data_IF_198183344373
#
_entry.id   IF_198183344373
#
_cell.length_a   1.000
_cell.length_b   1.000
_cell.length_c   1.000
_cell.angle_alpha   90.00
_cell.angle_beta   90.00
_cell.angle_gamma   90.00
#
_symmetry.space_group_name_H-M   'P 1'
#
loop_
_entity.id
_entity.type
_entity.pdbx_description
1 polymer ?
#
# COMPACT_ATOMS: atom_id res chain seq x y z
N UNK A 1 -13.98 25.27 3.99
CA UNK A 1 -14.36 24.02 3.10
C UNK A 1 -15.37 23.15 2.55
N UNK A 2 -15.15 23.33 1.75
CA UNK A 2 -16.80 22.24 1.15
C UNK A 2 -16.42 21.22 1.52
N UNK A 3 -18.14 19.71 1.95
CA UNK A 3 -17.87 18.63 1.57
C UNK A 3 -17.37 17.80 0.75
N UNK A 4 -17.13 18.12 -0.44
CA UNK A 4 -16.79 17.68 -1.46
C UNK A 4 -15.38 17.75 -1.67
N UNK A 5 -14.82 19.28 -1.22
CA UNK A 5 -13.45 19.17 -1.07
C UNK A 5 -12.69 18.44 0.10
N UNK A 6 -13.34 17.98 1.08
CA UNK A 6 -13.14 17.30 2.63
C UNK A 6 -13.05 16.21 2.11
N UNK A 7 -14.22 15.65 1.23
CA UNK A 7 -14.21 13.81 1.42
C UNK A 7 -12.92 14.01 -0.24
N UNK A 8 -12.46 14.85 -0.80
CA UNK A 8 -11.49 14.28 -2.26
C UNK A 8 -10.20 14.29 -1.17
N UNK A 9 -10.00 15.77 0.15
CA UNK A 9 -8.62 15.65 0.55
C UNK A 9 -8.35 14.42 1.24
N UNK A 10 -9.13 13.97 1.95
CA UNK A 10 -9.50 12.48 2.99
C UNK A 10 -8.45 11.42 1.87
N UNK A 11 -9.49 11.11 1.02
CA UNK A 11 -8.97 10.14 -0.34
C UNK A 11 -7.49 10.39 -0.49
N UNK A 12 -7.24 11.55 -1.19
CA UNK A 12 -5.78 11.77 -1.45
C UNK A 12 -4.72 11.54 -0.39
N UNK A 13 -5.03 11.53 0.92
CA UNK A 13 -4.35 11.51 1.93
C UNK A 13 -4.05 9.40 1.72
N UNK A 14 -5.15 8.72 1.53
CA UNK A 14 -5.08 7.74 1.54
C UNK A 14 -4.73 6.88 0.90
N UNK A 15 -4.05 7.63 -0.30
CA UNK A 15 -3.86 7.32 -1.61
C UNK A 15 -2.11 7.28 -1.17
N UNK A 16 -1.97 8.55 -0.97
CA UNK A 16 -0.57 8.98 -0.34
C UNK A 16 -0.26 7.44 0.56
N UNK A 17 -0.51 7.66 1.31
CA UNK A 17 -0.50 6.62 2.49
C UNK A 17 -0.13 4.98 1.52
N UNK A 18 -0.90 5.11 0.54
CA UNK A 18 -0.81 3.28 -0.02
C UNK A 18 0.17 3.67 -0.68
N UNK A 19 0.19 4.60 -1.45
CA UNK A 19 1.72 4.55 -2.37
C UNK A 19 2.79 4.56 -1.63
N UNK A 20 3.33 5.32 -0.08
CA UNK A 20 4.44 5.30 0.36
C UNK A 20 4.24 3.97 1.53
N UNK A 21 3.67 3.21 1.44
CA UNK A 21 3.66 2.15 2.18
C UNK A 21 4.09 1.22 0.98
N UNK A 22 3.41 1.08 -0.31
CA UNK A 22 3.44 0.19 -1.47
C UNK A 22 5.15 0.63 -1.84
N UNK A 23 5.51 1.72 -1.97
CA UNK A 23 7.17 2.01 -2.24
C UNK A 23 8.11 1.43 -1.37
N UNK A 24 7.76 1.64 0.60
CA UNK A 24 8.85 0.98 0.94
C UNK A 24 8.76 -0.25 0.87
N UNK A 25 7.49 -1.07 0.64
CA UNK A 25 7.56 -2.70 0.82
C UNK A 25 8.38 -3.08 -0.47
N UNK A 26 8.67 -2.15 -1.33
CA UNK A 26 9.27 -2.71 -3.05
C UNK A 26 10.68 -2.54 -2.58
N UNK A 27 10.97 -1.32 -1.90
CA UNK A 27 12.43 -1.21 -1.58
C UNK A 27 12.83 -2.47 -0.72
N UNK A 28 12.21 -2.49 0.59
CA UNK A 28 12.47 -3.36 1.12
C UNK A 28 12.96 -4.72 0.99
N UNK A 29 11.92 -5.57 -0.22
CA UNK A 29 11.89 -6.98 -1.12
C UNK A 29 13.26 -6.71 -1.52
N UNK A 30 13.64 -5.31 -2.43
CA UNK A 30 14.75 -5.65 -3.11
C UNK A 30 16.14 -5.55 -2.09
N UNK A 31 15.92 -4.65 -1.39
CA UNK A 31 17.25 -4.65 -0.70
C UNK A 31 17.67 -6.28 -0.19
N UNK A 32 16.81 -6.92 0.68
CA UNK A 32 16.78 -8.05 0.32
C UNK A 32 17.28 -9.40 -0.90
N UNK A 33 16.45 -8.97 -1.74
CA UNK A 33 16.98 -9.93 -2.29
C UNK A 33 18.29 -9.21 -3.78
N UNK A 34 18.89 -8.23 -4.01
CA UNK A 34 19.76 -7.99 -4.11
C UNK A 34 21.11 -7.96 -3.05
N UNK A 35 21.06 -7.80 -2.12
CA UNK A 35 21.70 -7.79 -0.67
C UNK A 35 22.42 -6.47 -0.86
N UNK A 36 22.39 -5.98 -1.32
CA UNK A 36 22.87 -4.16 -1.70
C UNK A 36 22.13 -3.93 -0.09
N UNK A 37 22.95 -3.23 0.04
CA UNK A 37 22.39 -2.31 1.84
C UNK A 37 21.91 -0.66 1.50
N UNK A 38 20.78 -0.73 0.71
CA UNK A 38 19.96 0.10 0.37
C UNK A 38 19.00 1.17 1.52
N UNK A 39 18.72 0.42 2.47
CA UNK A 39 17.82 0.65 3.65
C UNK A 39 18.36 -0.86 4.38
N UNK A 40 18.13 -0.23 5.78
CA UNK A 40 18.64 -1.42 7.13
C UNK A 40 17.64 -2.54 6.96
N UNK A 41 17.49 -3.36 6.42
CA UNK A 41 16.04 -4.43 6.16
C UNK A 41 16.15 -5.18 7.37
N UNK A 42 14.93 -5.13 8.55
CA UNK A 42 14.73 -5.87 9.93
C UNK A 42 13.14 -5.93 9.32
N UNK A 43 13.10 -7.23 10.27
CA UNK A 43 11.70 -7.95 9.99
C UNK A 43 10.07 -6.67 10.75
N UNK A 44 11.21 -5.49 10.98
CA UNK A 44 10.30 -4.72 11.69
C UNK A 44 9.41 -3.88 10.65
N UNK A 45 10.08 -3.79 9.30
CA UNK A 45 9.40 -3.15 8.37
C UNK A 45 8.35 -3.54 7.98
N UNK A 46 7.94 -4.94 8.18
CA UNK A 46 6.76 -5.53 7.58
C UNK A 46 5.86 -5.01 8.41
N UNK A 47 5.65 -5.07 9.71
CA UNK A 47 4.76 -4.53 11.13
C UNK A 47 4.57 -3.03 10.46
N UNK A 48 5.73 -2.49 9.94
CA UNK A 48 5.69 -0.63 9.65
C UNK A 48 4.58 -0.70 8.78
N UNK A 49 4.81 -1.29 7.10
CA UNK A 49 3.60 -1.65 6.44
C UNK A 49 2.15 -1.83 6.85
N UNK A 50 2.15 -2.83 7.90
CA UNK A 50 1.09 -3.04 8.31
C UNK A 50 0.52 -2.07 8.97
N UNK A 51 1.22 -1.69 9.65
CA UNK A 51 0.48 -0.02 11.05
C UNK A 51 0.33 0.78 10.12
N UNK A 52 0.69 0.97 8.44
CA UNK A 52 0.90 2.44 7.78
C UNK A 52 -0.69 2.26 7.25
N UNK A 53 -0.78 0.56 6.34
CA UNK A 53 -2.18 0.45 6.11
C UNK A 53 -3.03 0.46 7.20
N UNK A 54 -3.32 0.23 8.20
CA UNK A 54 -4.40 0.31 9.11
C UNK A 54 -4.68 1.42 9.55
N UNK A 55 -3.45 2.47 9.67
CA UNK A 55 -3.89 3.89 10.12
C UNK A 55 -4.46 4.70 8.37
N UNK A 56 -3.91 4.19 7.61
CA UNK A 56 -4.80 4.82 6.03
C UNK A 56 -6.00 4.46 5.85
N UNK A 57 -6.38 3.04 6.62
CA UNK A 57 -7.69 2.42 6.31
C UNK A 57 -8.84 3.36 7.58
N UNK A 58 -7.94 3.79 8.59
CA UNK A 58 -8.48 4.84 9.52
C UNK A 58 -9.16 5.62 9.10
N UNK A 59 -8.06 6.59 8.15
CA UNK A 59 -8.20 7.86 7.93
C UNK A 59 -9.22 7.67 6.78
N UNK A 60 -9.18 6.80 5.92
CA UNK A 60 -10.71 6.22 4.71
C UNK A 60 -11.53 6.17 5.42
N UNK A 61 -12.09 5.64 6.84
CA UNK A 61 -13.33 5.54 7.84
C UNK A 61 -13.37 6.97 8.33
N UNK A 62 -12.39 8.13 7.90
CA UNK A 62 -12.58 9.35 8.56
C UNK A 62 -12.80 9.98 10.14
N UNK A 63 -11.33 9.00 10.14
CA UNK A 63 -11.30 9.04 11.94
C UNK A 63 -10.04 10.10 11.88
N UNK A 64 -10.16 10.89 12.51
CA UNK A 64 -9.54 12.02 13.01
C UNK A 64 -8.04 12.07 13.71
N UNK A 65 -8.15 10.96 14.85
CA UNK A 65 -7.33 10.18 15.59
C UNK A 65 -6.17 9.48 14.34
N UNK A 66 -6.50 8.75 13.57
CA UNK A 66 -6.07 8.13 12.44
C UNK A 66 -4.79 8.57 11.56
N UNK A 67 -5.78 10.35 11.35
CA UNK A 67 -5.08 11.02 10.43
C UNK A 67 -4.22 11.46 10.81
N UNK A 68 -3.77 11.84 11.86
CA UNK A 68 -3.26 12.75 12.93
C UNK A 68 -1.78 11.65 13.01
N UNK A 69 -2.19 10.14 13.92
CA UNK A 69 -1.24 9.35 13.93
C UNK A 69 -0.48 8.90 12.59
N UNK A 70 -1.06 9.00 11.83
CA UNK A 70 -0.28 8.43 10.26
C UNK A 70 0.35 9.24 10.03
N UNK A 71 0.24 10.69 9.84
CA UNK A 71 1.41 11.71 9.72
C UNK A 71 2.51 12.07 11.06
N UNK A 72 2.26 11.62 11.97
CA UNK A 72 3.19 10.93 12.65
C UNK A 72 4.37 10.08 12.68
N UNK A 73 3.69 9.17 12.22
CA UNK A 73 4.10 8.21 11.79
C UNK A 73 5.55 8.00 11.01
N UNK A 74 4.20 8.33 9.78
CA UNK A 74 5.55 9.10 8.66
C UNK A 74 6.73 9.75 8.81
N UNK A 75 6.37 11.22 9.60
CA UNK A 75 7.65 12.12 9.95
C UNK A 75 8.79 11.26 11.01
N UNK A 76 8.16 10.58 11.87
CA UNK A 76 9.17 9.71 12.71
C UNK A 76 10.10 8.45 11.75
N UNK A 77 9.42 7.92 10.78
CA UNK A 77 9.46 6.59 9.80
C UNK A 77 10.83 7.53 9.39
N UNK A 78 10.38 8.83 8.35
CA UNK A 78 11.70 9.65 7.71
C UNK A 78 12.71 10.45 8.86
N UNK A 79 12.15 10.98 9.76
CA UNK A 79 13.82 11.18 10.28
C UNK A 79 14.71 9.91 11.10
N UNK A 80 13.74 8.83 10.99
CA UNK A 80 14.52 7.52 11.39
C UNK A 80 15.34 7.04 9.89
N UNK A 81 15.01 7.08 8.94
CA UNK A 81 15.71 6.95 7.53
C UNK A 81 16.68 7.91 7.54
N UNK A 82 16.35 9.40 8.33
CA UNK A 82 17.57 10.44 7.77
C UNK A 82 18.90 10.49 8.55
N UNK A 83 18.68 9.70 9.90
CA UNK A 83 19.55 9.50 11.06
C UNK A 83 20.43 8.33 10.62
N UNK A 84 19.77 7.92 9.88
CA UNK A 84 20.53 6.02 9.68
C UNK A 84 21.29 6.46 8.35
N UNK A 85 20.98 7.26 7.18
CA UNK A 85 21.45 7.42 5.71
C UNK A 85 22.44 8.70 5.99
N UNK A 86 22.24 9.70 6.90
CA UNK A 86 23.04 10.75 7.13
C UNK A 86 22.78 12.07 5.95
N UNK A 87 22.22 11.14 5.21
CA UNK A 87 21.64 12.11 3.82
C UNK A 87 19.93 12.64 3.84
N UNK A 88 19.51 13.90 3.08
CA UNK A 88 18.39 14.28 3.21
C UNK A 88 17.46 14.37 1.53
N UNK A 89 18.43 12.98 0.71
CA UNK A 89 17.90 13.24 -0.22
C UNK A 89 16.27 13.05 -0.45
N UNK A 90 15.85 12.25 0.39
CA UNK A 90 14.39 12.23 0.52
C UNK A 90 13.30 13.33 0.84
N UNK A 91 13.95 14.15 1.37
CA UNK A 91 13.39 15.69 1.51
C UNK A 91 12.36 16.63 0.85
N UNK A 92 12.45 16.20 -0.24
CA UNK A 92 11.65 16.71 -1.47
C UNK A 92 10.02 16.31 -1.65
N UNK A 93 10.38 14.63 -1.74
CA UNK A 93 9.20 13.87 -1.54
C UNK A 93 8.58 13.31 -0.36
N UNK A 94 9.14 14.00 0.89
CA UNK A 94 8.81 13.54 1.87
C UNK A 94 7.92 15.15 2.56
N UNK A 95 8.04 16.22 1.83
CA UNK A 95 7.17 17.23 1.84
C UNK A 95 5.91 17.24 1.06
N UNK A 96 5.87 16.58 -0.28
CA UNK A 96 5.26 16.13 -1.14
C UNK A 96 4.09 15.54 0.40
N UNK A 97 4.46 14.05 0.15
CA UNK A 97 3.77 13.31 1.14
C UNK A 97 2.92 14.04 2.47
N UNK A 98 3.80 14.48 3.43
CA UNK A 98 3.58 15.42 4.56
C UNK A 98 2.20 16.59 3.86
N UNK A 99 2.31 17.07 3.00
CA UNK A 99 1.15 17.93 2.53
C UNK A 99 -0.29 17.28 1.99
N UNK A 100 0.17 16.20 1.41
CA UNK A 100 -0.95 15.33 1.62
C UNK A 100 -1.83 14.99 2.96
N UNK A 101 -1.07 14.44 3.50
CA UNK A 101 -1.51 13.84 5.14
C UNK A 101 -2.35 14.98 6.09
N UNK A 102 -1.61 16.59 5.89
CA UNK A 102 -2.10 17.29 6.18
C UNK A 102 -3.65 17.71 5.71
N UNK A 103 -3.54 17.47 4.19
CA UNK A 103 -4.67 17.86 3.87
C UNK A 103 -5.54 16.68 4.34
N UNK A 104 -5.45 15.65 4.37
CA UNK A 104 -6.07 14.64 4.90
C UNK A 104 -6.69 14.92 6.91
N UNK A 105 -5.84 15.16 7.31
CA UNK A 105 -6.08 15.52 8.90
C UNK A 105 -7.45 16.49 8.52
N UNK A 106 -7.07 18.05 7.84
CA UNK A 106 -7.90 19.31 7.68
C UNK A 106 -9.24 18.42 7.53
N UNK A 107 -9.81 18.01 6.08
CA UNK A 107 -10.40 16.81 5.73
C UNK A 107 -11.15 15.80 6.62
N UNK A 108 -10.50 15.27 7.60
CA UNK A 108 -11.61 14.63 8.46
C UNK A 108 -12.20 15.21 9.45
N UNK A 109 -11.44 16.99 10.20
CA UNK A 109 -12.23 17.59 10.97
C UNK A 109 -13.03 18.12 10.66
N UNK A 110 -12.66 18.80 9.14
CA UNK A 110 -13.90 19.09 8.23
C UNK A 110 -15.47 18.29 8.31
N UNK A 111 -14.94 17.33 7.75
CA UNK A 111 -16.44 16.33 7.79
C UNK A 111 -17.08 16.19 9.35
N UNK A 112 -16.31 15.84 9.98
CA UNK A 112 -17.02 16.40 11.59
C UNK A 112 -17.29 17.29 11.88
N UNK A 113 -17.10 18.30 11.63
CA UNK A 113 -17.93 19.42 11.89
C UNK A 113 -19.02 19.97 11.31
N UNK A 114 -19.13 19.44 10.01
CA UNK A 114 -20.19 19.62 8.98
C UNK A 114 -21.43 18.18 9.66
N UNK A 115 -21.11 17.46 9.81
CA UNK A 115 -21.93 16.36 10.60
C UNK A 115 -22.61 16.29 11.66
N UNK A 116 -21.79 17.28 12.55
CA UNK A 116 -22.34 17.71 13.95
C UNK A 116 -23.62 19.09 13.71
N UNK A 117 -23.17 19.29 12.35
CA UNK A 117 -24.48 20.69 12.41
C UNK A 117 -25.77 20.33 11.32
N UNK A 118 -25.33 19.12 10.77
CA UNK A 118 -27.02 18.56 10.36
C UNK A 118 -27.86 17.87 11.00
N UNK A 119 -27.74 17.35 12.57
CA UNK A 119 -28.27 17.01 13.44
C UNK A 119 -29.36 17.98 14.22
N UNK A 120 -29.65 19.30 13.56
CA UNK A 120 -30.90 19.69 14.52
C UNK A 120 -32.42 20.21 13.42
N UNK A 121 -32.28 20.24 11.73
CA UNK A 121 -33.13 20.48 11.11
C UNK A 121 -33.75 19.75 10.26
N UNK A 122 -32.65 19.05 9.27
CA UNK A 122 -33.27 18.74 8.28
C UNK A 122 -33.11 17.15 8.34
N UNK A 123 -34.10 16.49 7.81
CA UNK A 123 -34.77 14.85 7.55
C UNK A 123 -33.12 14.92 6.77
N UNK A 124 -32.29 13.77 6.88
CA UNK A 124 -30.99 13.01 6.02
C UNK A 124 -31.86 12.43 4.59
N UNK A 125 -31.77 14.08 3.96
CA UNK A 125 -31.58 13.31 2.33
C UNK A 125 -30.39 12.37 2.29
N UNK A 126 -30.88 11.39 1.96
CA UNK A 126 -29.78 9.69 2.26
C UNK A 126 -29.52 10.34 0.85
N UNK A 127 -28.70 10.91 -0.23
CA UNK A 127 -27.80 10.69 -1.16
C UNK A 127 -27.64 9.45 -1.07
N UNK A 128 -27.48 8.32 -0.64
CA UNK A 128 -26.68 6.82 -1.11
C UNK A 128 -27.17 7.09 -2.55
N UNK A 129 -25.74 7.78 -3.27
CA UNK A 129 -24.99 7.31 -4.24
C UNK A 129 -24.42 6.18 -4.00
N UNK A 130 -24.95 4.96 -3.63
CA UNK A 130 -24.62 3.36 -4.17
C UNK A 130 -23.03 3.46 -4.91
N UNK A 131 -21.90 4.41 -4.40
CA UNK A 131 -20.75 4.36 -5.14
C UNK A 131 -20.73 2.77 -5.50
N UNK A 132 -21.39 2.31 -6.73
CA UNK A 132 -20.85 1.43 -7.24
C UNK A 132 -19.50 0.58 -7.34
N UNK A 133 -18.94 0.11 -6.64
CA UNK A 133 -17.52 -0.32 -6.42
C UNK A 133 -16.88 -1.09 -7.85
N UNK A 134 -15.92 -0.81 -8.55
CA UNK A 134 -14.95 -1.24 -8.89
C UNK A 134 -14.83 -2.57 -9.07
N UNK A 135 -15.51 -4.02 -8.44
CA UNK A 135 -15.52 -4.75 -8.34
C UNK A 135 -14.39 -5.44 -8.83
N UNK A 136 -13.57 -5.62 -10.21
CA UNK A 136 -12.29 -6.03 -10.51
C UNK A 136 -11.26 -5.13 -10.17
N UNK A 137 -11.45 -3.88 -9.69
CA UNK A 137 -10.39 -3.06 -9.24
C UNK A 137 -10.17 -3.37 -7.62
N UNK A 138 -11.25 -3.70 -7.06
CA UNK A 138 -11.10 -3.90 -5.38
C UNK A 138 -10.40 -6.11 -5.77
N UNK A 139 -10.71 -6.77 -6.87
CA UNK A 139 -10.07 -8.31 -7.13
C UNK A 139 -8.54 -7.88 -7.20
N UNK A 140 -8.30 -7.29 -8.29
CA UNK A 140 -6.71 -7.16 -8.52
C UNK A 140 -5.80 -6.02 -7.58
N UNK A 141 -6.38 -5.53 -6.44
CA UNK A 141 -5.82 -5.05 -5.29
C UNK A 141 -5.63 -6.12 -4.41
N UNK A 142 -6.68 -6.74 -3.80
CA UNK A 142 -6.82 -8.69 -3.21
C UNK A 142 -5.46 -9.25 -3.39
N UNK A 143 -5.90 -9.51 -4.59
CA UNK A 143 -4.70 -10.64 -5.32
C UNK A 143 -3.11 -10.22 -5.48
N UNK A 144 -3.18 -8.98 -5.32
CA UNK A 144 -1.99 -7.91 -5.01
C UNK A 144 -1.36 -7.73 -3.67
N UNK A 145 -2.30 -8.09 -2.67
CA UNK A 145 -1.64 -7.71 -1.45
C UNK A 145 -1.76 -9.63 -0.67
N UNK A 146 -2.70 -9.91 -1.68
CA UNK A 146 -1.90 -11.66 -1.24
C UNK A 146 -0.64 -11.94 -1.68
N UNK A 147 -0.40 -11.51 -2.86
CA UNK A 147 1.41 -11.67 -3.61
C UNK A 147 1.70 -11.57 -2.71
N UNK A 148 1.96 -9.94 -1.97
CA UNK A 148 2.86 -9.52 -1.06
C UNK A 148 2.83 -10.19 -0.06
N UNK A 149 2.22 -11.03 0.45
CA UNK A 149 2.01 -11.98 1.96
C UNK A 149 3.06 -13.17 1.91
N UNK A 150 2.93 -13.61 0.99
CA UNK A 150 3.36 -14.81 -0.28
C UNK A 150 5.07 -14.41 -0.19
N UNK A 151 5.15 -13.47 -0.53
CA UNK A 151 6.91 -13.34 -0.66
C UNK A 151 7.56 -12.92 0.78
N UNK A 152 6.61 -12.43 1.60
CA UNK A 152 7.09 -12.33 2.97
C UNK A 152 7.52 -13.03 3.55
N UNK A 153 6.26 -14.41 3.53
CA UNK A 153 6.19 -15.99 3.92
C UNK A 153 7.53 -16.57 3.14
N UNK A 154 8.40 -16.64 1.89
CA UNK A 154 9.42 -17.07 1.14
C UNK A 154 10.53 -16.14 1.92
N UNK A 155 10.72 -14.94 2.49
CA UNK A 155 11.38 -13.78 2.73
C UNK A 155 12.15 -14.77 4.02
N UNK A 156 11.05 -14.53 5.16
CA UNK A 156 11.17 -15.19 6.21
C UNK A 156 11.89 -16.54 6.61
N UNK A 157 10.66 -17.68 5.94
CA UNK A 157 11.46 -18.91 6.27
C UNK A 157 12.39 -19.57 4.92
N UNK A 158 12.81 -18.56 4.08
CA UNK A 158 13.61 -19.54 3.08
C UNK A 158 15.12 -19.68 3.41
N UNK A 159 15.48 -18.82 4.12
CA UNK A 159 17.07 -19.02 4.52
C UNK A 159 17.34 -19.81 5.92
N UNK A 160 17.26 -21.15 5.33
CA UNK A 160 17.39 -22.03 6.29
C UNK A 160 16.54 -23.64 6.47
N UNK A 161 15.24 -23.26 5.63
CA UNK A 161 14.27 -24.41 5.07
C UNK A 161 15.09 -25.30 5.03
N UNK A 162 14.27 -26.53 5.57
CA UNK A 162 15.00 -28.30 5.26
C UNK A 162 14.37 -28.05 3.68
N UNK A 163 15.42 -29.20 2.67
CA UNK A 163 15.15 -29.50 1.87
C UNK A 163 13.58 -29.73 1.21
N UNK A 164 12.80 -30.64 1.94
CA UNK A 164 11.62 -30.38 1.86
C UNK A 164 10.72 -29.25 1.69
N UNK A 165 11.16 -28.40 2.57
CA UNK A 165 10.24 -27.05 3.04
C UNK A 165 10.66 -25.99 1.58
N UNK A 166 12.03 -26.07 0.83
CA UNK A 166 12.65 -25.38 -0.02
C UNK A 166 11.72 -25.60 -1.60
N UNK A 167 11.22 -27.08 -1.85
CA UNK A 167 10.37 -27.48 -2.48
C UNK A 167 8.96 -26.57 -2.53
N UNK A 168 7.97 -27.02 -1.47
CA UNK A 168 7.04 -26.12 -1.16
C UNK A 168 7.12 -24.97 -1.48
N UNK A 169 8.01 -23.89 -1.48
CA UNK A 169 8.49 -22.98 -1.22
C UNK A 169 8.86 -22.38 -3.01
N UNK A 170 8.79 -23.54 -3.57
CA UNK A 170 9.39 -23.24 -5.02
C UNK A 170 7.74 -23.73 -6.11
N UNK A 171 7.16 -24.36 -5.48
CA UNK A 171 6.23 -24.79 -5.86
C UNK A 171 5.14 -23.24 -5.61
N UNK A 172 5.23 -22.62 -4.44
CA UNK A 172 4.38 -21.77 -3.80
C UNK A 172 4.68 -20.62 -4.79
N UNK A 173 5.96 -19.85 -5.11
CA UNK A 173 6.33 -18.74 -6.07
C UNK A 173 5.96 -19.41 -7.54
N UNK A 174 5.59 -20.75 -7.99
CA UNK A 174 5.14 -20.52 -9.30
C UNK A 174 3.55 -20.61 -9.56
N UNK A 175 2.82 -20.60 -8.36
CA UNK A 175 1.70 -20.43 -8.42
C UNK A 175 1.18 -18.60 -8.17
N UNK A 176 2.59 -17.75 -7.48
CA UNK A 176 2.04 -16.84 -7.54
C UNK A 176 2.18 -16.00 -8.56
N UNK A 177 3.56 -16.63 -9.52
CA UNK A 177 3.57 -15.80 -10.82
C UNK A 177 2.20 -16.00 -11.67
N UNK A 178 1.54 -17.49 -11.31
CA UNK A 178 0.07 -17.15 -12.33
C UNK A 178 -1.17 -16.23 -11.85
N UNK A 179 -0.86 -15.99 -10.05
CA UNK A 179 -1.88 -14.92 -9.44
C UNK A 179 -1.13 -14.19 -10.01
N UNK A 180 -0.24 -13.41 -9.98
CA UNK A 180 0.42 -12.02 -10.08
C UNK A 180 -0.15 -11.88 -11.91
N UNK A 181 0.06 -12.20 -12.93
CA UNK A 181 -0.07 -12.29 -14.47
C UNK A 181 -2.07 -11.87 -13.85
N UNK A 182 -2.58 -12.97 -13.33
CA UNK A 182 -4.33 -13.01 -13.56
C UNK A 182 -4.73 -11.51 -12.70
N UNK A 183 -4.05 -11.15 -11.84
CA UNK A 183 -3.87 -9.73 -11.16
C UNK A 183 -3.95 -8.86 -11.65
N UNK A 184 -2.69 -8.48 -12.93
CA UNK A 184 -2.05 -8.15 -14.05
C UNK A 184 -4.20 -7.82 -14.88
N UNK A 185 -4.32 -8.32 -15.31
CA UNK A 185 -5.45 -9.16 -16.48
C UNK A 185 -6.31 -8.03 -15.56
N UNK A 186 -7.30 -8.48 -14.35
CA UNK A 186 -8.21 -7.90 -13.44
C UNK A 186 -7.79 -6.37 -13.70
N UNK A 187 -6.39 -6.08 -13.24
CA UNK A 187 -6.33 -4.69 -13.22
C UNK A 187 -6.75 -3.74 -14.80
N UNK A 188 -6.14 -4.12 -15.58
CA UNK A 188 -6.43 -4.08 -17.18
C UNK A 188 -7.58 -3.76 -17.35
N UNK A 189 -8.52 -4.35 -16.97
CA UNK A 189 -10.19 -5.15 -17.27
C UNK A 189 -10.74 -3.85 -16.73
N UNK A 190 -10.44 -3.19 -15.50
CA UNK A 190 -10.85 -2.27 -14.52
C UNK A 190 -9.62 -1.25 -15.02
N UNK A 191 -8.95 -1.00 -15.73
CA UNK A 191 -9.22 0.42 -16.22
C UNK A 191 -9.80 0.80 -17.69
N UNK A 192 -9.93 -0.08 -18.49
CA UNK A 192 -10.80 -0.31 -19.94
C UNK A 192 -12.36 -0.04 -19.55
N UNK A 193 -12.95 -0.28 -18.15
CA UNK A 193 -14.19 -0.48 -17.94
C UNK A 193 -14.54 1.88 -17.81
N UNK A 194 -14.98 2.10 -18.99
CA UNK A 194 -15.32 3.84 -18.78
C UNK A 194 -16.10 4.03 -17.68
N UNK A 195 -16.78 3.77 -16.86
CA UNK A 195 -17.05 4.25 -16.01
C UNK A 195 -17.27 4.08 -13.98
N UNK A 196 -16.35 4.18 -13.52
CA UNK A 196 -15.98 4.31 -12.52
C UNK A 196 -14.29 4.79 -12.12
N UNK A 197 -14.41 4.93 -10.29
CA UNK A 197 -13.16 5.73 -10.14
C UNK A 197 -11.66 4.67 -10.63
N UNK A 198 -11.03 5.06 -11.43
CA UNK A 198 -9.93 4.32 -12.14
C UNK A 198 -8.53 3.88 -10.93
N UNK A 199 -8.74 4.12 -9.65
CA UNK A 199 -7.89 4.49 -8.87
C UNK A 199 -7.22 3.23 -7.93
N UNK A 200 -8.28 2.54 -8.05
CA UNK A 200 -8.21 0.67 -7.44
C UNK A 200 -7.63 0.18 -8.94
N UNK A 201 -8.06 0.30 -9.63
CA UNK A 201 -7.54 -0.51 -10.99
C UNK A 201 -5.93 -0.04 -11.28
N UNK A 202 -5.53 1.22 -11.34
CA UNK A 202 -4.35 1.34 -11.54
C UNK A 202 -3.40 1.28 -10.32
N UNK A 203 -3.87 1.32 -8.94
CA UNK A 203 -3.25 0.47 -7.83
C UNK A 203 -2.71 -0.75 -8.08
N UNK A 204 -3.91 -1.54 -8.86
CA UNK A 204 -3.85 -2.94 -8.75
C UNK A 204 -2.65 -3.37 -9.68
N UNK A 205 -3.09 -2.76 -11.01
CA UNK A 205 -2.16 -2.66 -12.21
C UNK A 205 -0.42 -2.48 -11.63
N UNK A 206 -0.13 -1.46 -11.06
CA UNK A 206 1.21 -1.35 -10.40
C UNK A 206 1.70 -2.08 -9.92
N UNK A 207 1.29 -2.28 -8.60
CA UNK A 207 1.34 -3.20 -7.73
C UNK A 207 1.36 -4.60 -7.99
N UNK A 208 0.78 -5.47 -8.81
CA UNK A 208 0.53 -6.59 -9.32
C UNK A 208 2.14 -6.50 -10.35
N UNK A 209 2.16 -5.67 -10.89
CA UNK A 209 3.13 -5.54 -12.39
C UNK A 209 4.61 -5.27 -11.75
N UNK A 210 4.58 -4.33 -10.29
CA UNK A 210 6.13 -4.55 -9.69
C UNK A 210 6.31 -5.84 -8.52
N UNK A 211 5.02 -6.33 -8.28
CA UNK A 211 4.75 -7.86 -7.65
C UNK A 211 5.36 -9.34 -8.55
N UNK A 212 5.22 -8.74 -9.84
CA UNK A 212 5.70 -9.94 -10.63
C UNK A 212 6.82 -9.53 -11.03
N UNK A 213 7.52 -8.08 -10.92
CA UNK A 213 9.05 -8.32 -11.60
C UNK A 213 10.04 -8.89 -10.03
N UNK A 214 9.50 -8.54 -9.14
CA UNK A 214 9.95 -9.08 -7.40
C UNK A 214 9.88 -10.24 -7.71
N UNK A 215 9.10 -10.99 -7.86
CA UNK A 215 8.91 -12.25 -7.90
C UNK A 215 9.92 -12.76 -9.03
N UNK A 216 10.05 -12.62 -10.30
CA UNK A 216 10.86 -13.08 -10.92
C UNK A 216 12.36 -12.75 -10.01
N UNK A 217 12.77 -11.84 -9.75
CA UNK A 217 14.01 -11.69 -9.48
C UNK A 217 14.00 -12.59 -8.15
N UNK A 218 13.21 -13.13 -7.33
CA UNK A 218 12.96 -13.93 -5.89
C UNK A 218 13.32 -15.54 -6.56
N UNK A 219 12.75 -15.58 -7.09
CA UNK A 219 12.59 -17.01 -8.47
C UNK A 219 14.15 -17.46 -8.70
N UNK A 220 14.81 -16.58 -9.62
CA UNK A 220 16.31 -16.29 -9.76
C UNK A 220 17.29 -16.43 -8.71
N UNK A 221 17.17 -15.53 -7.96
CA UNK A 221 17.86 -15.54 -6.59
C UNK A 221 17.61 -17.21 -5.96
N UNK A 222 16.49 -17.87 -5.91
CA UNK A 222 16.64 -18.75 -5.25
C UNK A 222 16.90 -20.08 -6.18
N UNK A 223 16.75 -19.80 -7.64
CA UNK A 223 17.28 -21.07 -8.37
C UNK A 223 18.47 -20.91 -8.08
N UNK A 224 19.43 -20.22 -8.26
CA UNK A 224 20.95 -20.07 -8.07
C UNK A 224 21.15 -20.89 -6.68
N UNK A 225 20.22 -20.45 -5.60
CA UNK A 225 20.56 -20.92 -3.94
C UNK A 225 20.67 -22.41 -4.20
N UNK A 226 19.71 -22.80 -5.21
CA UNK A 226 19.58 -24.60 -5.33
C UNK A 226 20.83 -25.05 -6.05
N UNK A 227 21.46 -24.72 -6.86
CA UNK A 227 22.70 -24.71 -7.44
C UNK A 227 22.25 -24.91 -8.81
N UNK A 228 21.24 -24.29 -9.84
CA UNK A 228 20.89 -24.47 -11.26
C UNK A 228 21.00 -23.32 -11.39
#
# INVERSE_FOLDING_TARGET
MDYVKADKAVKNAVIAALVSAGVTAVLSVFTIFTNVEVLPVSPAFFVDIVVMLGLAFGVYKKSRVCAVLLLLYYLIGQISVWLSLGNVSSLPMALVFCYFYVQGIRGTFAYHSMTSNVSLDDEPKKTTEVTKRSIPGIISFTLGAGLFVTIVVIVLFGSGASQGIKIVIGLLMMTSILASVTGLVFGIVGLIQKNRRRLFSVLGVILNGLFSFLYVAAAVSFAQNLGF
#
